data_IF_680138020013
#
_entry.id   IF_680138020013
#
_cell.length_a   1.000
_cell.length_b   1.000
_cell.length_c   1.000
_cell.angle_alpha   90.00
_cell.angle_beta   90.00
_cell.angle_gamma   90.00
#
_symmetry.space_group_name_H-M   'P 1'
#
loop_
_entity.id
_entity.type
_entity.pdbx_description
1 polymer ?
#
# COMPACT_ATOMS: atom_id res chain seq x y z
N UNK A 1 -26.81 -11.82 -0.24
CA UNK A 1 -25.70 -11.88 -0.51
C UNK A 1 -24.58 -12.63 0.50
N UNK A 2 -23.90 -13.65 0.47
CA UNK A 2 -22.60 -14.35 1.11
C UNK A 2 -22.09 -13.29 1.53
N UNK A 3 -21.84 -13.00 2.95
CA UNK A 3 -20.88 -11.72 3.72
C UNK A 3 -19.31 -12.06 3.43
N UNK A 4 -19.22 -13.63 2.70
CA UNK A 4 -17.82 -13.80 2.79
C UNK A 4 -17.69 -13.81 0.50
N UNK A 5 -18.61 -13.63 0.10
CA UNK A 5 -18.88 -13.20 -1.23
C UNK A 5 -18.35 -11.76 -1.46
N UNK A 6 -18.79 -10.91 -0.67
CA UNK A 6 -18.35 -8.99 -0.47
C UNK A 6 -17.38 -9.40 -0.36
N UNK A 7 -16.29 -9.60 1.16
CA UNK A 7 -15.21 -9.87 1.61
C UNK A 7 -14.31 -10.25 0.36
N UNK A 8 -14.44 -11.38 -0.40
CA UNK A 8 -13.63 -11.53 -1.57
C UNK A 8 -13.49 -10.53 -2.48
N UNK A 9 -14.71 -9.77 -3.10
CA UNK A 9 -14.75 -9.28 -4.05
C UNK A 9 -14.16 -7.82 -3.52
N UNK A 10 -14.52 -7.35 -2.35
CA UNK A 10 -13.53 -6.37 -2.05
C UNK A 10 -12.23 -6.40 -1.89
N UNK A 11 -11.71 -7.62 -1.49
CA UNK A 11 -10.21 -7.84 -1.41
C UNK A 11 -9.63 -7.51 -2.61
N UNK A 12 -10.00 -8.34 -3.70
CA UNK A 12 -9.83 -8.68 -4.96
C UNK A 12 -9.61 -7.15 -5.88
N UNK A 13 -10.59 -6.17 -5.41
CA UNK A 13 -10.97 -5.23 -5.89
C UNK A 13 -9.92 -4.48 -5.37
N UNK A 14 -9.65 -4.34 -4.03
CA UNK A 14 -8.37 -3.52 -3.44
C UNK A 14 -6.92 -4.26 -3.81
N UNK A 15 -6.61 -5.05 -3.97
CA UNK A 15 -5.70 -5.87 -4.13
C UNK A 15 -5.24 -5.25 -6.28
N UNK A 16 -6.40 -5.36 -7.05
CA UNK A 16 -6.16 -4.43 -8.35
C UNK A 16 -5.85 -2.86 -8.27
N UNK A 17 -6.13 -2.05 -7.33
CA UNK A 17 -6.37 -0.70 -7.17
C UNK A 17 -4.74 -0.64 -6.27
N UNK A 18 -4.28 -1.81 -5.56
CA UNK A 18 -2.67 -1.60 -5.00
C UNK A 18 -1.73 -1.90 -6.26
N UNK A 19 -2.29 -2.88 -7.09
CA UNK A 19 -1.39 -3.04 -8.59
C UNK A 19 -1.10 -2.18 -9.17
N UNK A 20 -2.17 -1.23 -9.67
CA UNK A 20 -2.54 0.01 -10.19
C UNK A 20 -1.51 1.23 -9.53
N UNK A 21 -1.50 1.33 -8.44
CA UNK A 21 -0.67 1.85 -7.33
C UNK A 21 0.85 1.51 -7.50
N UNK A 22 0.68 0.58 -7.55
CA UNK A 22 2.37 0.15 -7.44
C UNK A 22 2.97 0.67 -8.92
N UNK A 23 2.20 0.23 -9.66
CA UNK A 23 2.95 0.32 -11.04
C UNK A 23 2.96 1.95 -11.61
N UNK A 24 2.78 2.80 -10.60
CA UNK A 24 2.84 4.27 -10.35
C UNK A 24 4.15 4.51 -9.96
N UNK A 25 4.03 3.88 -8.42
CA UNK A 25 5.05 4.07 -7.56
C UNK A 25 6.11 4.03 -8.28
N UNK A 26 6.04 2.16 -9.17
CA UNK A 26 7.26 2.28 -10.27
C UNK A 26 7.97 2.95 -10.99
N UNK A 27 6.87 3.43 -11.76
CA UNK A 27 7.36 4.40 -12.50
C UNK A 27 7.80 5.40 -12.43
N UNK A 28 7.59 6.32 -11.02
CA UNK A 28 7.63 7.25 -10.52
C UNK A 28 9.62 7.69 -10.28
N UNK A 29 9.94 5.81 -9.91
CA UNK A 29 10.72 5.24 -9.15
C UNK A 29 12.38 5.63 -10.21
N UNK A 30 11.26 4.99 -11.64
CA UNK A 30 12.20 5.10 -12.67
C UNK A 30 12.72 6.52 -13.35
N UNK A 31 11.41 7.34 -13.44
CA UNK A 31 11.62 8.72 -13.56
C UNK A 31 12.41 9.44 -13.08
N UNK A 32 12.25 9.32 -11.23
CA UNK A 32 13.33 10.25 -10.73
C UNK A 32 14.92 9.37 -10.66
N UNK A 33 15.18 8.26 -11.23
CA UNK A 33 16.69 7.90 -11.49
C UNK A 33 17.48 8.37 -12.82
N UNK A 34 16.22 8.51 -13.84
CA UNK A 34 16.78 9.70 -15.33
C UNK A 34 16.98 10.73 -15.31
N UNK A 35 18.07 11.56 -15.80
CA UNK A 35 18.20 12.62 -15.63
C UNK A 35 16.94 13.38 -16.55
N UNK A 36 16.16 14.72 -16.15
CA UNK A 36 14.90 15.20 -17.05
C UNK A 36 14.03 13.97 -17.63
N UNK A 37 13.09 13.59 -17.03
CA UNK A 37 12.53 12.71 -17.32
C UNK A 37 11.20 13.37 -17.55
N UNK A 38 10.30 13.79 -18.35
CA UNK A 38 9.14 14.45 -18.86
C UNK A 38 7.72 13.77 -17.79
N UNK A 39 7.84 12.47 -17.84
CA UNK A 39 6.97 11.87 -17.40
C UNK A 39 6.73 11.60 -15.58
N UNK A 40 7.30 12.24 -15.04
CA UNK A 40 7.35 12.48 -13.67
C UNK A 40 6.45 13.54 -13.24
N UNK A 41 5.46 14.45 -14.45
CA UNK A 41 4.50 15.73 -13.94
C UNK A 41 3.39 14.19 -13.90
N UNK A 42 3.53 13.37 -15.00
CA UNK A 42 2.04 12.31 -15.07
C UNK A 42 2.08 11.47 -14.37
N UNK A 43 3.05 10.90 -13.73
CA UNK A 43 3.16 9.92 -12.54
C UNK A 43 2.58 10.40 -11.45
N UNK A 44 3.08 11.88 -10.74
CA UNK A 44 2.85 12.45 -9.82
C UNK A 44 0.76 12.75 -9.76
N UNK A 45 0.36 13.23 -11.46
CA UNK A 45 -0.93 13.48 -11.16
C UNK A 45 -1.73 12.30 -11.42
N UNK A 46 -1.09 10.67 -11.50
CA UNK A 46 -1.83 9.92 -11.61
C UNK A 46 -1.80 9.33 -9.79
N UNK A 47 -0.82 9.11 -9.29
CA UNK A 47 -0.55 9.15 -8.14
C UNK A 47 -1.72 9.73 -7.21
N UNK A 48 -1.89 11.11 -7.11
CA UNK A 48 -2.13 11.85 -6.77
C UNK A 48 -4.33 11.60 -6.84
N UNK A 49 -4.55 11.06 -8.13
CA UNK A 49 -5.38 10.98 -8.93
C UNK A 49 -6.37 9.07 -8.01
N UNK A 50 -4.87 8.55 -7.14
CA UNK A 50 -5.53 7.43 -6.68
C UNK A 50 -5.63 7.55 -5.16
N UNK A 51 -4.96 8.76 -4.62
CA UNK A 51 -5.30 8.68 -3.12
C UNK A 51 -6.99 8.50 -2.35
N UNK A 52 -7.56 9.09 -3.42
CA UNK A 52 -9.03 9.25 -2.56
C UNK A 52 -9.67 7.39 -2.25
N UNK A 53 -9.10 6.91 -3.61
CA UNK A 53 -9.80 5.14 -3.36
C UNK A 53 -8.77 4.74 -2.61
N UNK A 54 -7.49 4.43 -2.62
CA UNK A 54 -6.71 4.44 -1.61
C UNK A 54 -7.24 4.74 0.13
N UNK A 55 -7.49 5.56 0.37
CA UNK A 55 -8.21 5.84 1.81
C UNK A 55 -9.05 4.71 1.91
N UNK A 56 -10.09 5.35 1.10
CA UNK A 56 -11.31 4.33 0.78
C UNK A 56 -11.19 2.54 1.06
N UNK A 57 -10.49 2.12 0.72
CA UNK A 57 -9.58 1.00 0.14
C UNK A 57 -8.95 0.25 1.53
N UNK A 58 -8.25 1.45 1.84
CA UNK A 58 -7.52 0.75 3.62
C UNK A 58 -8.78 0.52 4.81
N UNK A 59 -9.69 2.00 4.40
CA UNK A 59 -10.97 1.67 5.17
C UNK A 59 -12.00 0.18 5.57
N UNK A 60 -12.45 -0.01 4.51
CA UNK A 60 -12.79 -1.42 4.16
C UNK A 60 -11.63 -2.48 4.06
N UNK A 61 -10.87 -2.19 3.81
CA UNK A 61 -9.66 -3.69 4.16
C UNK A 61 -9.33 -3.48 5.95
N UNK A 62 -9.60 -2.38 6.87
CA UNK A 62 -9.80 -2.61 7.92
C UNK A 62 -10.79 -3.10 8.78
N UNK A 63 -11.65 -3.07 8.13
CA UNK A 63 -13.19 -3.57 8.61
C UNK A 63 -13.49 -4.61 8.36
N UNK A 64 -12.84 -5.13 7.38
CA UNK A 64 -12.82 -6.78 6.54
C UNK A 64 -11.75 -7.47 7.60
N UNK A 65 -10.14 -7.11 7.76
CA UNK A 65 -9.96 -7.95 8.72
C UNK A 65 -10.33 -7.92 10.13
N UNK A 66 -10.84 -6.88 10.70
CA UNK A 66 -11.71 -7.25 12.22
C UNK A 66 -12.53 -8.56 11.98
N UNK A 67 -13.39 -8.16 10.80
CA UNK A 67 -14.63 -8.90 10.56
C UNK A 67 -13.66 -10.26 10.40
N UNK A 68 -13.17 -10.63 9.77
CA UNK A 68 -12.22 -12.34 9.54
C UNK A 68 -12.05 -12.83 10.76
N UNK A 69 -10.66 -11.43 11.57
CA UNK A 69 -10.31 -12.41 12.77
C UNK A 69 -11.90 -12.71 14.25
N UNK A 70 -12.98 -12.16 13.89
CA UNK A 70 -14.36 -12.63 14.65
C UNK A 70 -14.50 -14.30 14.20
N UNK A 71 -14.07 -14.46 12.75
CA UNK A 71 -14.64 -15.97 12.35
C UNK A 71 -13.86 -17.10 13.47
N UNK A 72 -14.92 -18.16 13.95
CA UNK A 72 -14.27 -19.39 14.64
C UNK A 72 -12.93 -19.98 13.29
N UNK A 73 -11.84 -20.43 13.70
CA UNK A 73 -10.52 -21.06 13.24
C UNK A 73 -11.38 -22.00 12.21
N UNK A 74 -12.34 -22.73 12.34
CA UNK A 74 -12.91 -23.53 11.57
C UNK A 74 -13.57 -23.07 10.20
N UNK A 75 -14.16 -21.63 10.51
CA UNK A 75 -14.83 -21.71 9.35
C UNK A 75 -13.84 -20.78 8.07
N UNK A 76 -12.93 -20.20 8.97
CA UNK A 76 -11.91 -19.80 8.24
C UNK A 76 -11.09 -20.16 7.86
N UNK A 77 -11.03 -21.81 8.05
CA UNK A 77 -10.47 -22.89 7.59
C UNK A 77 -11.59 -23.34 6.00
N UNK A 78 -12.91 -23.18 6.18
CA UNK A 78 -13.41 -23.41 4.96
C UNK A 78 -12.89 -22.28 3.41
N UNK A 79 -12.31 -21.05 4.06
CA UNK A 79 -12.54 -19.76 3.39
C UNK A 79 -10.64 -19.33 3.24
N UNK A 80 -9.95 -20.81 2.70
CA UNK A 80 -8.40 -20.21 2.54
C UNK A 80 -8.37 -19.22 1.37
N UNK A 81 -9.01 -18.97 0.61
CA UNK A 81 -8.61 -18.34 -0.59
C UNK A 81 -8.37 -16.12 0.16
N UNK A 82 -9.88 -16.11 1.37
CA UNK A 82 -9.62 -14.77 1.71
C UNK A 82 -8.29 -14.83 3.06
N UNK A 83 -7.94 -15.76 3.11
CA UNK A 83 -6.66 -15.19 4.40
C UNK A 83 -5.50 -15.15 3.01
N UNK A 84 -5.49 -16.00 2.13
CA UNK A 84 -4.68 -15.46 1.34
C UNK A 84 -5.05 -14.17 0.54
N UNK A 85 -6.04 -13.32 0.06
CA UNK A 85 -5.64 -12.23 -0.47
C UNK A 85 -5.93 -11.50 0.86
N UNK A 86 -6.67 -11.77 1.73
CA UNK A 86 -5.62 -10.70 3.10
C UNK A 86 -4.01 -10.37 3.02
N UNK A 87 -3.53 -11.65 2.89
CA UNK A 87 -2.06 -11.11 2.76
C UNK A 87 -1.39 -11.01 1.57
N UNK A 88 -1.68 -10.84 0.45
CA UNK A 88 -1.29 -10.32 -0.56
C UNK A 88 -1.72 -8.43 -0.59
N UNK A 89 -2.87 -8.33 0.21
CA UNK A 89 -3.51 -6.93 0.19
C UNK A 89 -2.13 -6.42 1.03
N UNK A 90 -1.69 -6.66 2.20
CA UNK A 90 -0.82 -6.66 3.56
C UNK A 90 0.37 -6.64 2.93
N UNK A 91 0.90 -7.56 1.81
CA UNK A 91 2.29 -7.80 1.48
C UNK A 91 2.26 -6.55 -0.08
N UNK A 92 1.25 -5.86 -0.57
CA UNK A 92 1.16 -5.23 -1.73
C UNK A 92 1.04 -3.73 -1.06
N UNK A 93 0.50 -3.29 0.25
CA UNK A 93 0.74 -2.27 1.02
C UNK A 93 2.26 -1.94 1.71
N UNK A 94 2.50 -2.72 1.76
CA UNK A 94 4.03 -2.64 2.74
C UNK A 94 5.03 -2.37 1.47
N UNK A 95 5.27 -2.73 0.18
CA UNK A 95 5.88 -2.34 -0.77
C UNK A 95 5.36 -1.38 -1.23
N UNK A 96 3.97 -0.70 -1.46
CA UNK A 96 3.93 0.39 -1.59
C UNK A 96 4.37 1.52 -0.79
N UNK A 97 4.59 1.22 0.32
CA UNK A 97 5.30 2.36 1.87
C UNK A 97 6.52 2.04 1.55
N UNK A 98 6.97 1.26 1.05
CA UNK A 98 9.00 1.20 1.01
C UNK A 98 9.35 1.91 0.07
N UNK A 99 8.58 1.76 -1.70
CA UNK A 99 9.09 2.24 -2.93
C UNK A 99 8.63 4.00 -2.74
N UNK A 100 7.56 4.54 -1.78
CA UNK A 100 6.99 5.53 -1.48
C UNK A 100 8.19 6.56 -1.14
N UNK A 101 8.49 5.65 0.14
CA UNK A 101 10.07 6.27 0.61
C UNK A 101 11.54 6.62 -0.03
N UNK A 102 11.51 5.42 -0.98
CA UNK A 102 12.46 6.02 -2.11
C UNK A 102 12.36 6.88 -2.96
N UNK A 103 11.00 6.93 -3.68
CA UNK A 103 10.72 7.91 -4.05
C UNK A 103 11.09 9.20 -3.83
N UNK A 104 10.61 9.50 -2.14
CA UNK A 104 10.74 11.13 -1.45
C UNK A 104 12.00 11.08 -1.79
N UNK A 105 12.93 10.32 -1.31
CA UNK A 105 14.37 10.55 -1.15
C UNK A 105 14.90 10.41 -2.22
N UNK A 106 14.52 9.85 -3.61
CA UNK A 106 14.47 10.76 -4.81
C UNK A 106 14.67 11.87 -4.73
N UNK A 107 13.36 12.41 -4.87
CA UNK A 107 12.99 13.76 -4.85
C UNK A 107 13.16 14.78 -4.18
N UNK A 108 13.72 14.30 -2.88
CA UNK A 108 14.65 14.93 -2.05
C UNK A 108 16.35 15.11 -2.72
N UNK A 109 16.54 14.26 -2.78
CA UNK A 109 18.10 15.00 -3.86
C UNK A 109 18.01 15.09 -4.65
N UNK A 110 16.94 15.78 -5.60
CA UNK A 110 16.64 16.49 -6.62
C UNK A 110 15.85 18.26 -6.88
N UNK A 111 15.70 18.10 -5.47
CA UNK A 111 15.71 19.41 -5.17
C UNK A 111 14.19 19.74 -5.42
N UNK A 112 13.00 18.86 -5.49
CA UNK A 112 11.88 18.49 -6.28
C UNK A 112 10.80 18.52 -5.11
N UNK A 113 11.08 18.33 -3.45
CA UNK A 113 10.25 18.79 -2.62
C UNK A 113 9.93 19.96 -2.64
N UNK A 114 8.63 20.32 -2.43
CA UNK A 114 8.28 21.78 -1.65
C UNK A 114 8.88 22.19 -0.65
N UNK A 115 9.61 23.03 0.25
CA UNK A 115 9.20 23.41 1.63
C UNK A 115 8.64 22.79 2.77
N UNK A 116 7.14 22.95 2.45
CA UNK A 116 5.67 22.98 3.04
C UNK A 116 5.46 21.04 2.99
N UNK A 117 5.64 20.40 1.73
CA UNK A 117 6.39 18.79 2.05
C UNK A 117 6.92 18.47 2.63
N UNK A 118 7.62 19.05 2.94
CA UNK A 118 9.05 18.56 4.24
C UNK A 118 8.69 16.99 5.13
N UNK A 119 8.93 16.02 4.93
CA UNK A 119 8.36 14.90 6.46
C UNK A 119 8.63 15.61 7.53
N UNK A 120 8.07 15.86 8.31
CA UNK A 120 8.07 15.56 9.86
C UNK A 120 9.59 14.67 10.38
N UNK A 121 10.80 15.21 10.97
CA UNK A 121 12.19 13.88 11.08
C UNK A 121 11.82 12.83 12.07
N UNK A 122 9.99 12.47 12.48
CA UNK A 122 9.09 11.08 12.83
C UNK A 122 9.02 9.87 12.17
N UNK A 123 8.93 11.09 10.26
CA UNK A 123 8.56 9.50 9.28
C UNK A 123 10.05 9.04 9.02
N UNK A 124 11.26 9.35 9.23
CA UNK A 124 12.76 8.86 9.07
C UNK A 124 12.54 7.84 10.01
N UNK A 125 11.98 6.66 10.00
CA UNK A 125 12.35 5.71 10.95
C UNK A 125 12.78 4.38 9.96
N UNK A 126 13.65 3.89 10.05
CA UNK A 126 14.04 2.71 8.94
C UNK A 126 13.70 1.24 9.33
N UNK A 127 14.00 1.25 10.51
CA UNK A 127 13.42 0.08 11.49
C UNK A 127 11.65 -0.23 11.65
N UNK A 128 10.53 0.99 11.68
CA UNK A 128 9.43 0.84 12.16
C UNK A 128 8.80 -0.55 11.15
N UNK A 129 9.22 -0.73 9.88
CA UNK A 129 8.91 -2.16 9.12
C UNK A 129 9.13 -3.15 9.50
N UNK A 130 10.58 -3.44 9.93
CA UNK A 130 11.09 -4.41 10.02
C UNK A 130 10.53 -5.10 11.95
N UNK A 131 10.78 -4.00 12.48
CA UNK A 131 10.44 -4.58 14.09
C UNK A 131 8.98 -4.99 13.70
N UNK A 132 7.35 -4.21 12.63
CA UNK A 132 6.56 -4.66 12.85
C UNK A 132 6.35 -6.47 12.28
N UNK A 133 7.28 -6.95 11.10
CA UNK A 133 7.14 -7.55 10.60
C UNK A 133 7.76 -9.08 12.12
N UNK A 134 8.63 -7.96 12.90
CA UNK A 134 9.72 -9.20 13.85
C UNK A 134 8.34 -9.50 15.16
N UNK A 135 7.34 -8.36 15.15
CA UNK A 135 6.30 -8.86 15.97
C UNK A 135 5.08 -9.56 15.37
N UNK A 136 4.52 -9.80 14.22
CA UNK A 136 3.99 -10.43 13.50
C UNK A 136 4.26 -11.81 12.94
N UNK A 137 5.89 -11.97 13.12
CA UNK A 137 6.24 -13.45 12.70
C UNK A 137 6.36 -13.83 13.99
N UNK A 138 6.30 -13.34 15.50
CA UNK A 138 6.24 -14.02 17.05
C UNK A 138 4.94 -14.01 17.81
N UNK A 139 4.03 -14.29 16.68
CA UNK A 139 2.75 -14.67 17.54
C UNK A 139 1.58 -15.77 16.27
#
# INVERSE_FOLDING_TARGET
MNVTNELLQDLRANLSLYQELLAVIEAEGRALRQAEDPSLFSTFSARKGLLPRLTESLGQLRKHRAQWQTLDPAERARHPEAAALLRQNQDSIMKIILLDRENEQGLLRRGLVPPRELPSVNRQRPHFVADLYRRQAKS
#
